data_IF_862320794607
#
_entry.id   IF_862320794607
#
_cell.length_a   1.000
_cell.length_b   1.000
_cell.length_c   1.000
_cell.angle_alpha   90.00
_cell.angle_beta   90.00
_cell.angle_gamma   90.00
#
_symmetry.space_group_name_H-M   'P 1'
#
loop_
_entity.id
_entity.type
_entity.pdbx_description
1 polymer ?
#
# COMPACT_ATOMS: atom_id res chain seq x y z
N UNK A 1 62.67 16.21 -9.44
CA UNK A 1 61.05 16.13 -8.79
C UNK A 1 60.55 14.63 -9.24
N UNK A 2 60.50 13.67 -8.84
CA UNK A 2 59.22 12.27 -9.06
C UNK A 2 58.24 12.77 -8.67
N UNK A 3 57.01 13.26 -9.88
CA UNK A 3 55.84 12.81 -9.37
C UNK A 3 55.22 11.54 -9.44
N UNK A 4 55.34 10.96 -8.21
CA UNK A 4 54.02 10.09 -8.28
C UNK A 4 53.18 9.54 -8.85
N UNK A 5 53.25 8.46 -9.93
CA UNK A 5 52.24 8.08 -10.39
C UNK A 5 50.61 7.28 -9.76
N UNK A 6 50.24 8.47 -10.08
CA UNK A 6 48.65 7.80 -9.22
C UNK A 6 48.63 6.45 -9.66
N UNK A 7 47.97 5.99 -9.14
CA UNK A 7 47.67 4.59 -9.43
C UNK A 7 46.21 4.97 -9.92
N UNK A 8 45.74 4.75 -10.89
CA UNK A 8 44.34 5.17 -11.67
C UNK A 8 44.33 3.42 -11.27
N UNK A 9 42.60 3.06 -10.76
CA UNK A 9 42.54 2.09 -11.23
C UNK A 9 41.54 2.07 -12.33
N UNK A 10 42.30 1.05 -13.65
CA UNK A 10 41.60 1.09 -14.62
C UNK A 10 40.30 0.52 -14.80
N UNK A 11 39.53 0.96 -13.64
CA UNK A 11 37.35 0.97 -14.04
C UNK A 11 37.39 1.34 -15.43
N UNK A 12 37.08 0.94 -15.84
CA UNK A 12 36.13 1.26 -17.24
C UNK A 12 35.24 2.31 -16.74
N UNK A 13 34.33 3.89 -16.96
CA UNK A 13 33.99 4.69 -16.67
C UNK A 13 32.46 4.25 -15.97
N UNK A 14 31.63 3.17 -17.25
CA UNK A 14 30.70 2.50 -16.85
C UNK A 14 30.62 1.36 -15.58
N UNK A 15 31.21 0.81 -15.52
CA UNK A 15 31.74 -0.35 -14.70
C UNK A 15 31.46 0.77 -13.18
N UNK A 16 32.15 1.72 -13.16
CA UNK A 16 32.09 2.15 -11.89
C UNK A 16 30.62 3.18 -11.63
N UNK A 17 30.00 3.08 -12.38
CA UNK A 17 28.92 3.94 -12.42
C UNK A 17 27.68 2.97 -12.48
N UNK A 18 27.69 1.75 -12.73
CA UNK A 18 27.22 0.06 -12.29
C UNK A 18 27.20 0.19 -10.96
N UNK A 19 28.79 0.36 -10.64
CA UNK A 19 28.73 -0.15 -9.08
C UNK A 19 27.94 0.99 -8.27
N UNK A 20 28.13 1.86 -8.24
CA UNK A 20 27.56 3.21 -7.92
C UNK A 20 25.86 3.55 -7.73
N UNK A 21 25.87 2.94 -8.58
CA UNK A 21 23.83 2.74 -9.05
C UNK A 21 23.41 1.49 -8.19
N UNK A 22 24.54 0.14 -8.28
CA UNK A 22 23.76 -0.21 -7.26
C UNK A 22 23.91 -0.32 -5.98
N UNK A 23 24.96 0.70 -5.54
CA UNK A 23 25.26 1.28 -4.10
C UNK A 23 23.87 1.61 -3.90
N UNK A 24 23.66 2.70 -4.54
CA UNK A 24 22.44 3.38 -4.17
C UNK A 24 21.16 2.97 -3.99
N UNK A 25 21.00 1.74 -4.99
CA UNK A 25 19.67 1.06 -4.98
C UNK A 25 20.15 0.16 -3.69
N UNK A 26 21.07 -0.34 -2.95
CA UNK A 26 21.30 -1.20 -2.04
C UNK A 26 21.01 -0.14 -0.68
N UNK A 27 21.68 1.06 -0.88
CA UNK A 27 21.42 2.14 0.48
C UNK A 27 19.81 2.63 0.58
N UNK A 28 18.88 2.61 -0.36
CA UNK A 28 17.50 3.11 -0.39
C UNK A 28 16.77 2.01 0.17
N UNK A 29 16.94 0.53 -0.09
CA UNK A 29 16.33 -0.50 0.28
C UNK A 29 16.34 -0.83 1.06
N UNK A 30 17.66 -0.52 2.21
CA UNK A 30 18.06 -0.57 3.37
C UNK A 30 17.37 0.85 4.46
N UNK A 31 17.13 1.49 3.49
CA UNK A 31 16.16 3.04 4.36
C UNK A 31 15.16 2.33 4.20
N UNK A 32 14.44 2.01 3.35
CA UNK A 32 12.86 1.52 3.03
C UNK A 32 12.62 0.56 3.76
N UNK A 33 13.98 -0.30 4.24
CA UNK A 33 13.43 -1.77 5.28
C UNK A 33 13.74 -1.43 6.64
N UNK A 34 14.27 -0.35 6.70
CA UNK A 34 14.47 0.16 8.30
C UNK A 34 13.51 0.94 8.42
N UNK A 35 12.71 1.77 7.85
CA UNK A 35 11.51 2.37 8.06
C UNK A 35 10.21 1.70 8.23
N UNK A 36 10.11 0.56 7.41
CA UNK A 36 9.10 -0.40 7.33
C UNK A 36 9.30 -1.49 8.77
N UNK A 37 10.27 -1.70 9.14
CA UNK A 37 10.50 -2.52 10.35
C UNK A 37 10.36 -1.60 11.57
N UNK A 38 10.39 -0.35 11.58
CA UNK A 38 10.18 0.65 12.20
C UNK A 38 8.70 0.54 12.62
N UNK A 39 8.44 0.98 11.28
CA UNK A 39 6.23 1.31 11.34
C UNK A 39 6.12 0.00 12.57
N UNK A 40 5.87 -1.36 11.84
CA UNK A 40 5.87 -2.39 12.91
C UNK A 40 6.11 -2.45 14.41
N UNK A 41 7.56 -2.23 14.38
CA UNK A 41 8.33 -2.27 16.03
C UNK A 41 7.13 -0.87 16.69
N UNK A 42 6.63 0.05 16.21
CA UNK A 42 5.85 1.03 17.03
C UNK A 42 4.55 0.61 16.57
N UNK A 43 3.92 -0.67 16.47
CA UNK A 43 2.71 -1.48 16.70
C UNK A 43 2.91 -1.76 18.09
N UNK A 44 3.97 -2.17 18.40
CA UNK A 44 4.26 -2.82 19.78
C UNK A 44 4.53 -4.63 19.22
N UNK A 45 4.57 -5.09 18.21
CA UNK A 45 4.94 -6.28 17.63
C UNK A 45 6.65 -6.53 18.16
N UNK A 46 6.73 -7.50 18.35
CA UNK A 46 8.25 -8.18 18.01
C UNK A 46 9.09 -7.86 16.83
N UNK A 47 10.11 -7.90 16.95
CA UNK A 47 11.24 -7.74 15.84
C UNK A 47 10.90 -9.04 14.71
N UNK A 48 11.10 -9.94 15.40
CA UNK A 48 10.66 -11.09 14.08
C UNK A 48 9.03 -11.03 13.59
N UNK A 49 7.93 -10.64 14.55
CA UNK A 49 6.84 -10.57 13.81
C UNK A 49 6.95 -9.36 13.11
N UNK A 50 7.51 -8.74 13.29
CA UNK A 50 7.70 -7.42 12.46
C UNK A 50 8.17 -7.73 11.08
N UNK A 51 9.01 -8.42 10.72
CA UNK A 51 9.64 -9.40 9.59
C UNK A 51 8.88 -10.14 9.48
N UNK A 52 8.21 -11.16 9.85
CA UNK A 52 7.72 -12.20 9.49
C UNK A 52 6.22 -11.31 8.87
N UNK A 53 5.29 -10.23 9.25
CA UNK A 53 4.32 -9.30 8.77
C UNK A 53 4.79 -8.63 7.14
N UNK A 54 6.10 -8.52 7.60
CA UNK A 54 6.79 -7.55 6.41
C UNK A 54 6.99 -8.60 5.22
N UNK A 55 7.58 -9.27 5.59
CA UNK A 55 7.99 -10.44 4.16
C UNK A 55 6.98 -11.01 3.35
N UNK A 56 5.97 -11.75 5.01
CA UNK A 56 4.52 -12.11 4.49
C UNK A 56 3.71 -11.27 3.70
N UNK A 57 3.18 -9.86 4.05
CA UNK A 57 2.95 -9.03 2.86
C UNK A 57 3.11 -8.95 1.84
N UNK A 58 4.80 -8.37 1.56
CA UNK A 58 5.49 -8.52 0.52
C UNK A 58 5.18 -9.92 -0.28
N UNK A 59 5.90 -11.28 -0.07
CA UNK A 59 5.28 -12.37 -0.56
C UNK A 59 3.90 -12.45 -0.98
N UNK A 60 3.02 -12.63 0.53
CA UNK A 60 1.71 -12.73 0.03
C UNK A 60 0.68 -11.73 -1.59
N UNK A 61 1.39 -10.60 -1.24
CA UNK A 61 1.23 -9.39 -2.79
C UNK A 61 1.29 -10.17 -3.80
N UNK A 62 1.87 -11.12 -3.78
CA UNK A 62 1.75 -12.44 -5.60
C UNK A 62 0.50 -13.11 -5.09
N UNK A 63 -0.23 -13.42 -4.29
CA UNK A 63 -1.43 -14.21 -4.02
C UNK A 63 -2.25 -14.00 -4.66
N UNK A 64 -3.26 -13.83 -5.21
CA UNK A 64 -4.55 -13.08 -5.68
C UNK A 64 -5.65 -14.41 -4.89
N UNK A 65 -6.38 -14.98 -4.33
CA UNK A 65 -7.78 -15.88 -3.93
C UNK A 65 -8.67 -15.21 -4.69
N UNK A 66 -9.40 -16.11 -5.85
CA UNK A 66 -10.48 -15.75 -6.57
C UNK A 66 -11.83 -15.82 -5.75
N UNK A 67 -13.04 -14.83 -5.54
CA UNK A 67 -13.90 -14.82 -4.81
C UNK A 67 -15.38 -14.78 -5.58
N UNK A 68 -15.46 -14.17 -6.65
CA UNK A 68 -16.22 -13.66 -7.58
C UNK A 68 -15.80 -13.45 -8.95
N UNK A 69 -17.25 -13.79 -10.05
CA UNK A 69 -17.24 -13.47 -11.43
C UNK A 69 -18.23 -12.35 -11.53
N UNK A 70 -17.85 -11.59 -11.93
CA UNK A 70 -18.53 -10.54 -12.56
C UNK A 70 -18.93 -10.39 -13.65
N UNK A 71 -20.05 -10.91 -14.36
CA UNK A 71 -20.11 -10.39 -16.15
C UNK A 71 -20.00 -9.18 -16.38
N UNK A 72 -19.26 -8.95 -17.49
CA UNK A 72 -18.76 -7.38 -18.04
C UNK A 72 -20.52 -6.93 -18.24
N UNK A 73 -20.68 -5.80 -17.75
CA UNK A 73 -21.92 -5.41 -18.49
C UNK A 73 -21.97 -4.48 -20.01
N UNK A 74 -20.94 -4.48 -20.45
CA UNK A 74 -20.39 -3.53 -21.78
C UNK A 74 -20.04 -4.35 -22.75
N UNK A 75 -20.44 -4.94 -23.66
CA UNK A 75 -19.64 -4.94 -24.77
C UNK A 75 -19.32 -3.98 -25.69
N UNK A 76 -17.97 -3.33 -25.47
CA UNK A 76 -17.62 -2.23 -25.90
C UNK A 76 -17.23 -2.72 -27.70
N UNK A 77 -18.17 -1.83 -28.26
CA UNK A 77 -18.04 -2.01 -29.72
C UNK A 77 -16.97 -1.36 -29.91
N UNK A 78 -15.83 -1.97 -30.27
CA UNK A 78 -14.90 -1.35 -31.63
C UNK A 78 -13.98 0.10 -30.79
N UNK A 79 -13.31 -0.37 -30.28
CA UNK A 79 -12.37 0.75 -29.64
C UNK A 79 -11.49 1.58 -30.39
N UNK A 80 -11.81 2.69 -30.99
CA UNK A 80 -10.55 3.28 -32.21
C UNK A 80 -9.72 4.03 -30.95
N UNK A 81 -8.49 3.36 -30.78
CA UNK A 81 -7.17 4.12 -29.95
C UNK A 81 -6.83 4.57 -30.48
N UNK A 82 -6.36 6.01 -30.54
CA UNK A 82 -5.66 6.88 -31.38
C UNK A 82 -4.11 6.74 -30.39
N UNK A 83 -3.08 6.35 -31.22
CA UNK A 83 -1.72 6.53 -30.85
C UNK A 83 -0.92 7.00 -31.19
N UNK A 84 -0.49 8.05 -30.49
CA UNK A 84 0.13 9.29 -32.23
C UNK A 84 -0.30 9.58 -33.42
N UNK A 85 -1.67 9.56 -33.19
CA UNK A 85 -2.24 10.05 -34.52
C UNK A 85 -1.94 9.05 -35.66
N UNK A 86 -2.39 7.48 -35.20
CA UNK A 86 -2.40 6.05 -35.55
C UNK A 86 -3.49 5.49 -34.73
N UNK A 87 -4.85 5.51 -35.43
CA UNK A 87 -6.42 4.60 -35.08
C UNK A 87 -6.17 3.15 -35.07
N UNK A 88 -5.59 3.31 -33.86
CA UNK A 88 -5.88 1.16 -33.91
C UNK A 88 -7.15 0.80 -33.50
N UNK A 89 -7.66 -0.11 -34.49
CA UNK A 89 -9.20 -1.01 -34.18
C UNK A 89 -8.60 -1.98 -33.37
N UNK A 90 -8.96 -2.22 -32.37
CA UNK A 90 -8.88 -2.50 -31.02
C UNK A 90 -9.76 -4.20 -31.44
N UNK A 91 -9.60 -5.41 -32.03
CA UNK A 91 -10.93 -6.42 -31.99
C UNK A 91 -11.20 -5.96 -30.74
N UNK A 92 -13.24 -6.56 -31.01
CA UNK A 92 -13.93 -6.78 -29.23
C UNK A 92 -13.17 -8.14 -29.26
N UNK A 93 -12.03 -8.01 -28.07
CA UNK A 93 -12.56 -9.31 -27.35
C UNK A 93 -13.29 -9.49 -26.68
N UNK A 94 -13.83 -10.74 -26.98
CA UNK A 94 -14.89 -11.48 -26.17
C UNK A 94 -14.23 -11.32 -24.30
N UNK A 95 -13.66 -10.62 -23.44
CA UNK A 95 -13.44 -10.76 -22.22
C UNK A 95 -14.62 -11.46 -21.30
N UNK A 96 -14.51 -12.85 -20.94
CA UNK A 96 -14.91 -13.60 -19.88
C UNK A 96 -15.07 -12.69 -19.00
N UNK A 97 -16.03 -12.23 -17.84
CA UNK A 97 -16.24 -11.13 -17.13
C UNK A 97 -15.01 -10.48 -16.27
N UNK A 98 -14.94 -9.89 -15.37
CA UNK A 98 -14.03 -9.13 -14.33
C UNK A 98 -13.94 -10.42 -13.13
N UNK A 99 -13.30 -11.17 -12.90
CA UNK A 99 -12.75 -12.19 -11.71
C UNK A 99 -12.34 -10.94 -10.60
N UNK A 100 -13.22 -11.43 -9.79
CA UNK A 100 -13.10 -10.69 -8.31
C UNK A 100 -12.22 -11.16 -7.38
N UNK A 101 -11.06 -10.86 -6.83
CA UNK A 101 -9.99 -11.63 -6.53
C UNK A 101 -9.63 -10.92 -5.01
N UNK A 102 -9.03 -11.83 -3.43
CA UNK A 102 -8.91 -10.84 -2.27
C UNK A 102 -7.24 -11.40 -2.09
N UNK A 103 -6.24 -9.99 -2.32
CA UNK A 103 -4.85 -10.63 -2.29
C UNK A 103 -4.72 -10.67 -0.93
N UNK A 104 -3.35 -11.62 -0.79
CA UNK A 104 -3.50 -12.22 0.69
C UNK A 104 -2.36 -11.09 1.29
N UNK A 105 -1.29 -10.31 0.54
CA UNK A 105 -0.28 -9.12 0.96
C UNK A 105 -1.08 -8.13 1.39
N UNK A 106 -1.61 -7.67 0.60
CA UNK A 106 -2.35 -6.07 0.85
C UNK A 106 -3.91 -6.45 1.33
N UNK A 107 -4.46 -7.39 1.99
CA UNK A 107 -5.97 -7.48 1.76
C UNK A 107 -6.27 -8.49 3.27
N UNK A 108 -5.75 -10.07 3.37
CA UNK A 108 -5.92 -10.83 4.28
C UNK A 108 -4.68 -9.80 5.26
N UNK A 109 -3.58 -9.89 5.07
CA UNK A 109 -2.65 -10.21 6.07
C UNK A 109 -2.87 -8.93 7.03
N UNK A 110 -3.07 -7.24 6.28
CA UNK A 110 -3.37 -6.15 7.22
C UNK A 110 -4.38 -6.35 7.81
N UNK A 111 -5.51 -7.05 7.48
CA UNK A 111 -6.64 -6.95 7.97
C UNK A 111 -6.63 -8.22 9.47
N UNK A 112 -5.82 -9.10 9.15
CA UNK A 112 -5.68 -10.11 10.73
C UNK A 112 -4.67 -8.78 11.58
N UNK A 113 -3.60 -8.19 11.13
CA UNK A 113 -3.11 -7.25 11.98
C UNK A 113 -4.33 -6.29 12.48
N UNK A 114 -4.59 -5.60 11.80
CA UNK A 114 -5.90 -4.96 12.39
C UNK A 114 -6.28 -5.29 13.15
N UNK A 115 -7.08 -6.36 12.92
CA UNK A 115 -8.17 -7.24 14.57
C UNK A 115 -7.19 -7.33 15.35
N UNK A 116 -6.17 -8.09 14.97
CA UNK A 116 -5.05 -8.13 16.30
C UNK A 116 -4.67 -7.25 17.54
N UNK A 117 -4.51 -6.06 16.63
CA UNK A 117 -4.57 -4.58 16.94
C UNK A 117 -5.93 -4.41 17.98
N UNK A 118 -7.18 -4.68 17.39
CA UNK A 118 -8.41 -4.01 17.93
C UNK A 118 -8.56 -4.99 18.99
N UNK A 119 -8.17 -6.16 18.95
CA UNK A 119 -8.20 -7.05 20.27
C UNK A 119 -6.95 -6.76 21.53
N UNK A 120 -5.82 -6.81 21.05
CA UNK A 120 -4.52 -6.60 21.82
C UNK A 120 -4.79 -5.28 22.47
N UNK A 121 -5.35 -4.64 22.03
CA UNK A 121 -5.08 -3.05 22.46
C UNK A 121 -6.59 -2.67 23.22
N UNK A 122 -7.40 -2.97 22.93
CA UNK A 122 -8.97 -2.68 22.92
C UNK A 122 -9.58 -1.46 22.31
N UNK A 123 -8.86 -1.45 21.42
CA UNK A 123 -9.21 -0.38 20.46
C UNK A 123 -10.30 -0.31 19.73
N UNK A 124 -11.42 -1.40 19.91
CA UNK A 124 -12.43 -1.08 18.73
C UNK A 124 -13.08 0.43 18.94
N UNK A 125 -13.36 0.92 19.69
CA UNK A 125 -14.52 2.23 19.54
C UNK A 125 -13.68 2.91 18.80
N UNK A 126 -12.62 3.46 19.04
CA UNK A 126 -11.90 4.36 18.57
C UNK A 126 -11.17 4.03 17.25
N UNK A 127 -10.84 2.63 17.20
CA UNK A 127 -10.28 1.76 16.07
C UNK A 127 -11.76 2.14 14.79
N UNK A 128 -12.84 1.82 15.36
CA UNK A 128 -14.24 1.84 14.43
C UNK A 128 -14.11 3.32 13.59
N UNK A 129 -14.61 4.76 14.85
CA UNK A 129 -14.40 6.00 14.41
C UNK A 129 -13.51 6.28 13.31
N UNK A 130 -12.24 5.88 13.77
CA UNK A 130 -10.73 6.46 12.92
C UNK A 130 -10.86 5.27 11.50
N UNK A 131 -11.59 4.21 11.17
CA UNK A 131 -11.44 3.87 10.17
C UNK A 131 -12.92 4.29 9.16
N UNK A 132 -13.74 4.36 9.83
CA UNK A 132 -15.18 5.22 9.47
C UNK A 132 -15.13 6.32 8.66
N UNK A 133 -13.92 7.58 9.53
CA UNK A 133 -13.26 8.55 8.88
C UNK A 133 -12.97 8.71 7.59
N UNK A 134 -11.66 8.10 8.03
CA UNK A 134 -10.88 7.53 6.93
C UNK A 134 -11.21 7.10 5.51
N UNK A 135 -12.15 5.53 5.95
CA UNK A 135 -13.33 4.94 4.59
C UNK A 135 -14.10 6.20 4.14
N UNK A 136 -14.91 6.89 4.64
CA UNK A 136 -15.54 7.84 4.14
C UNK A 136 -14.20 8.82 3.39
N UNK A 137 -13.77 9.40 3.80
CA UNK A 137 -12.58 10.39 3.02
C UNK A 137 -11.99 9.43 1.79
N UNK A 138 -11.35 8.32 1.98
CA UNK A 138 -11.07 7.47 0.49
C UNK A 138 -12.06 7.27 -0.29
N UNK A 139 -13.47 6.82 -0.15
CA UNK A 139 -14.61 6.59 -0.98
C UNK A 139 -14.44 8.12 -1.68
N UNK A 140 -14.46 9.23 -1.16
CA UNK A 140 -14.68 10.54 -1.96
C UNK A 140 -13.37 10.87 -2.87
N UNK A 141 -11.58 10.09 -2.59
CA UNK A 141 -10.94 10.24 -3.16
C UNK A 141 -10.61 9.04 -4.32
N UNK A 142 -11.08 8.01 -4.01
CA UNK A 142 -10.97 6.83 -5.58
C UNK A 142 -11.57 7.42 -5.90
N UNK A 143 -10.89 7.11 -7.41
CA UNK A 143 -11.40 7.22 -9.07
C UNK A 143 -11.19 5.89 -9.56
N UNK A 144 -12.28 5.36 -10.34
CA UNK A 144 -12.79 4.44 -11.42
C UNK A 144 -11.27 5.09 -12.64
N UNK A 145 -10.25 4.17 -12.76
CA UNK A 145 -9.63 4.11 -14.00
C UNK A 145 -10.20 2.77 -14.92
N UNK A 146 -10.31 2.70 -15.87
CA UNK A 146 -10.26 2.33 -16.64
C UNK A 146 -9.16 1.07 -16.86
N UNK A 147 -9.04 -0.06 -17.26
CA UNK A 147 -8.21 -1.01 -17.64
C UNK A 147 -6.68 -0.66 -16.53
N UNK A 148 -7.13 0.18 -15.41
CA UNK A 148 -6.13 0.07 -14.31
C UNK A 148 -7.12 -0.24 -12.73
N UNK A 149 -7.95 0.18 -12.65
CA UNK A 149 -8.56 -0.33 -11.43
C UNK A 149 -8.95 0.74 -10.72
N UNK A 150 -9.12 1.14 -9.32
CA UNK A 150 -9.16 2.26 -8.14
C UNK A 150 -8.01 3.05 -7.94
N UNK A 151 -7.77 3.57 -8.55
CA UNK A 151 -6.79 4.59 -8.36
C UNK A 151 -7.01 5.61 -6.77
N UNK A 152 -6.41 5.73 -5.63
CA UNK A 152 -6.08 6.64 -5.13
C UNK A 152 -4.71 7.06 -4.90
N UNK A 153 -5.19 8.45 -4.58
CA UNK A 153 -3.05 9.72 -4.03
C UNK A 153 -2.44 8.67 -3.00
N UNK A 154 -1.09 8.84 -3.39
CA UNK A 154 -0.39 7.25 -2.23
C UNK A 154 -0.52 8.52 -1.04
N UNK A 155 0.32 9.71 -0.86
CA UNK A 155 0.42 10.26 0.78
C UNK A 155 -0.98 10.57 1.10
N UNK A 156 -1.79 11.49 0.20
CA UNK A 156 -2.72 11.94 1.38
C UNK A 156 -3.75 11.11 2.32
N UNK A 157 -3.78 9.97 1.76
CA UNK A 157 -4.96 8.92 2.99
C UNK A 157 -3.89 8.96 4.17
N UNK A 158 -2.41 8.19 3.68
CA UNK A 158 -1.52 7.99 5.09
C UNK A 158 -1.80 9.52 6.00
N UNK A 159 -1.84 10.57 5.30
CA UNK A 159 -1.39 11.73 5.76
C UNK A 159 -2.92 12.32 6.75
N UNK A 160 -3.95 12.20 6.24
CA UNK A 160 -5.22 12.05 7.16
C UNK A 160 -5.74 10.74 7.76
N UNK A 161 -5.16 9.73 7.53
CA UNK A 161 -5.31 8.62 8.85
C UNK A 161 -3.97 8.55 10.07
N UNK A 162 -2.85 9.54 9.88
CA UNK A 162 -2.33 9.89 10.56
C UNK A 162 -2.51 10.93 11.74
N UNK A 163 -3.04 12.13 10.91
CA UNK A 163 -4.17 13.23 11.97
C UNK A 163 -5.01 12.99 12.41
N UNK A 164 -5.85 12.01 12.03
CA UNK A 164 -7.09 11.18 12.61
C UNK A 164 -7.17 10.46 13.62
N UNK A 165 -5.94 9.61 13.54
CA UNK A 165 -5.33 8.63 14.69
C UNK A 165 -4.41 9.07 15.96
N UNK A 166 -3.81 10.51 15.66
CA UNK A 166 -3.53 11.61 16.50
C UNK A 166 -4.16 12.12 17.89
N UNK A 167 -5.03 12.64 16.81
CA UNK A 167 -6.38 13.39 17.63
C UNK A 167 -7.21 12.57 18.50
N UNK A 168 -7.50 11.42 17.64
CA UNK A 168 -8.36 10.09 18.26
C UNK A 168 -7.64 9.53 19.72
N UNK A 169 -6.31 9.43 19.38
CA UNK A 169 -5.87 8.85 20.48
C UNK A 169 -3.75 9.23 20.53
N UNK A 170 -3.19 9.98 21.13
CA UNK A 170 -2.17 10.46 20.88
C UNK A 170 -1.12 9.23 21.56
N UNK A 171 -1.35 8.37 22.66
CA UNK A 171 -0.58 7.37 23.26
C UNK A 171 -0.84 6.18 22.65
N UNK A 172 -2.16 5.76 21.11
CA UNK A 172 -2.13 4.74 20.66
C UNK A 172 -2.22 5.03 19.43
N UNK A 173 -1.73 6.12 18.74
CA UNK A 173 -1.64 6.77 17.64
C UNK A 173 -1.11 5.90 16.53
N UNK A 174 -0.30 5.22 16.54
CA UNK A 174 0.71 4.60 15.75
C UNK A 174 -0.17 2.82 15.52
N UNK A 175 -1.17 2.09 16.57
CA UNK A 175 -1.66 1.07 16.53
C UNK A 175 -3.58 1.51 15.38
N UNK A 176 -3.43 2.77 15.96
CA UNK A 176 -4.74 3.34 15.39
C UNK A 176 -4.44 3.86 13.87
N UNK A 177 -3.27 4.46 13.60
CA UNK A 177 -3.08 4.93 12.45
C UNK A 177 -3.17 3.90 11.54
N UNK A 178 -2.49 2.38 11.55
CA UNK A 178 -2.22 1.18 11.19
C UNK A 178 -3.59 0.46 10.78
N UNK A 179 -4.71 0.45 11.86
CA UNK A 179 -5.94 0.08 12.16
C UNK A 179 -6.70 1.03 10.40
N UNK A 180 -6.40 1.75 11.28
CA UNK A 180 -7.38 2.84 10.06
C UNK A 180 -6.62 3.09 8.50
N UNK A 181 -5.98 3.55 8.54
CA UNK A 181 -5.30 3.16 7.17
C UNK A 181 -5.25 1.92 6.46
N UNK A 182 -5.08 0.75 7.40
CA UNK A 182 -5.35 -0.29 6.47
C UNK A 182 -7.23 -0.55 5.84
N UNK A 183 -7.30 -0.51 7.25
CA UNK A 183 -9.18 -0.87 6.98
C UNK A 183 -9.88 -0.05 6.17
N UNK A 184 -9.49 1.19 6.53
CA UNK A 184 -10.00 2.43 5.96
C UNK A 184 -10.17 2.81 4.56
N UNK A 185 -8.60 2.26 4.25
CA UNK A 185 -8.33 1.80 2.60
C UNK A 185 -8.85 1.14 2.09
N UNK A 186 -9.38 -0.35 2.80
CA UNK A 186 -9.94 -1.28 2.64
C UNK A 186 -10.94 -1.09 2.07
N UNK A 187 -12.09 -0.70 2.96
CA UNK A 187 -13.09 -0.51 2.68
C UNK A 187 -13.59 0.69 2.19
N UNK A 188 -12.96 1.59 2.28
CA UNK A 188 -13.25 3.12 1.29
C UNK A 188 -12.72 3.46 -0.23
N UNK A 189 -11.42 2.91 -0.86
CA UNK A 189 -11.09 2.10 -1.98
C UNK A 189 -11.79 1.34 -2.18
N UNK A 190 -12.04 -0.18 -1.79
CA UNK A 190 -11.57 -0.78 -2.61
C UNK A 190 -13.75 -1.32 -2.22
N UNK A 191 -14.01 -1.81 -0.95
CA UNK A 191 -15.30 -2.04 -0.67
C UNK A 191 -16.54 -1.51 -1.14
N UNK A 192 -16.08 -0.55 -1.21
CA UNK A 192 -17.43 0.97 -1.45
C UNK A 192 -17.57 0.70 -3.14
N UNK A 193 -16.56 0.30 -3.78
CA UNK A 193 -16.78 0.85 -5.26
C UNK A 193 -16.38 -0.19 -6.18
N UNK A 194 -17.18 -1.66 -5.20
CA UNK A 194 -17.23 -2.93 -5.72
C UNK A 194 -18.09 -3.04 -7.10
N UNK A 195 -19.17 -2.08 -7.10
CA UNK A 195 -20.06 -1.72 -7.65
C UNK A 195 -19.67 -1.59 -9.72
N UNK A 196 -18.60 -0.83 -9.30
CA UNK A 196 -17.70 -0.06 -10.12
C UNK A 196 -16.96 -0.97 -11.09
N UNK A 197 -16.46 -1.97 -10.53
CA UNK A 197 -15.64 -2.93 -11.20
C UNK A 197 -15.93 -3.65 -12.73
N UNK A 198 -17.20 -3.81 -12.46
CA UNK A 198 -17.90 -4.44 -13.88
C UNK A 198 -17.74 -3.88 -15.44
N UNK A 199 -17.53 -2.24 -14.94
CA UNK A 199 -17.09 -1.30 -16.20
C UNK A 199 -15.70 -1.17 -16.33
N UNK A 200 -14.84 -1.18 -14.99
CA UNK A 200 -13.28 -1.26 -14.89
C UNK A 200 -12.93 -1.80 -16.59
N UNK A 201 -13.39 -2.87 -17.32
CA UNK A 201 -12.50 -3.69 -18.15
C UNK A 201 -11.57 -4.62 -18.44
N UNK A 202 -11.51 -4.42 -16.69
CA UNK A 202 -9.75 -5.28 -15.90
C UNK A 202 -10.46 -6.52 -16.08
N UNK A 203 -9.53 -7.95 -16.35
CA UNK A 203 -9.77 -9.04 -16.22
C UNK A 203 -9.65 -9.85 -15.15
N UNK A 204 -8.90 -8.87 -13.65
CA UNK A 204 -8.86 -9.28 -12.31
C UNK A 204 -9.27 -7.80 -11.62
N UNK A 205 -10.09 -7.84 -10.81
CA UNK A 205 -10.25 -6.90 -9.61
C UNK A 205 -9.86 -7.55 -8.38
N UNK A 206 -8.89 -7.06 -8.28
CA UNK A 206 -8.12 -7.35 -6.91
C UNK A 206 -8.37 -6.58 -5.79
N UNK A 207 -8.81 -6.93 -4.88
CA UNK A 207 -9.03 -6.30 -3.51
C UNK A 207 -7.74 -6.00 -2.58
N UNK A 208 -7.41 -5.16 -2.29
CA UNK A 208 -5.89 -4.97 -1.52
C UNK A 208 -5.22 -5.06 -2.91
N UNK A 209 -5.56 -4.36 -3.80
CA UNK A 209 -4.25 -4.67 -5.22
C UNK A 209 -3.33 -5.57 -5.54
N UNK A 210 -3.27 -5.55 -7.03
CA UNK A 210 -2.78 -6.61 -7.76
C UNK A 210 -1.41 -6.00 -7.59
N UNK A 211 0.19 -6.40 -6.79
CA UNK A 211 1.44 -5.68 -7.20
C UNK A 211 1.67 -5.84 -5.91
N UNK A 212 3.34 -5.31 -5.80
CA UNK A 212 4.07 -5.31 -4.64
C UNK A 212 4.19 -4.18 -3.44
N UNK A 213 3.31 -3.32 -4.08
CA UNK A 213 2.87 -2.03 -3.55
C UNK A 213 1.50 -1.44 -3.20
N UNK A 214 0.82 -1.92 -2.64
CA UNK A 214 -0.79 -1.79 -2.53
C UNK A 214 -0.89 -0.17 -1.69
N UNK A 215 -1.79 0.27 -2.06
CA UNK A 215 -2.34 1.25 -1.43
C UNK A 215 -2.52 0.73 -0.11
N UNK A 216 -3.47 -0.26 0.37
CA UNK A 216 -3.89 -0.65 1.65
C UNK A 216 -2.73 -0.38 2.52
N UNK A 217 -0.94 -1.49 2.18
CA UNK A 217 -0.21 -1.56 2.98
C UNK A 217 0.74 -0.33 3.07
N UNK A 218 0.60 0.60 2.37
CA UNK A 218 1.11 1.89 2.16
C UNK A 218 0.91 3.10 2.93
N UNK A 219 -0.23 2.81 3.06
CA UNK A 219 -1.42 3.91 3.69
C UNK A 219 -1.12 3.71 5.23
N UNK A 220 -0.99 1.82 5.51
CA UNK A 220 -1.12 1.75 6.86
C UNK A 220 0.33 1.76 7.54
N UNK A 221 1.14 1.58 6.89
CA UNK A 221 2.26 2.02 7.25
C UNK A 221 3.11 3.39 6.90
N UNK A 222 2.82 3.98 6.19
CA UNK A 222 3.24 5.59 6.10
C UNK A 222 2.14 6.37 7.43
N UNK A 223 0.93 6.17 7.45
CA UNK A 223 0.17 6.45 8.47
C UNK A 223 0.91 6.45 10.02
N UNK A 224 1.54 5.36 10.20
CA UNK A 224 2.04 4.90 11.35
C UNK A 224 3.38 5.85 11.47
N UNK A 225 4.10 5.55 10.12
CA UNK A 225 5.57 6.67 10.41
C UNK A 225 5.26 7.71 10.95
N UNK A 226 4.62 8.66 10.31
CA UNK A 226 4.00 10.05 10.15
C UNK A 226 3.21 9.60 11.32
N UNK A 227 2.89 9.45 12.09
CA UNK A 227 1.93 9.44 13.72
C UNK A 227 3.01 9.49 14.70
N UNK A 228 4.20 8.38 14.40
CA UNK A 228 5.09 8.57 15.50
C UNK A 228 6.06 9.73 15.35
N UNK A 229 5.80 10.34 13.88
CA UNK A 229 6.50 11.52 14.22
C UNK A 229 5.94 12.80 15.38
N UNK A 230 4.83 12.74 15.69
CA UNK A 230 4.27 13.45 16.98
C UNK A 230 4.54 12.97 18.26
N UNK A 231 4.62 13.83 19.26
CA UNK A 231 5.48 13.09 20.49
C UNK A 231 4.20 12.68 21.17
N UNK A 232 5.03 11.41 21.60
CA UNK A 232 3.89 10.60 22.64
C UNK A 232 4.15 11.21 23.97
N UNK A 233 2.68 11.46 24.96
CA UNK A 233 3.20 11.53 26.53
C UNK A 233 4.40 10.85 27.35
N UNK A 234 5.21 10.94 27.57
CA UNK A 234 5.65 9.96 27.92
C UNK A 234 5.07 9.05 29.61
N UNK A 235 4.95 8.43 29.49
CA UNK A 235 4.46 7.57 30.26
C UNK A 235 5.65 7.81 31.31
N UNK A 236 5.31 8.73 32.17
CA UNK A 236 6.63 8.68 33.67
C UNK A 236 6.25 6.88 34.34
N UNK A 237 7.22 6.20 34.04
CA UNK A 237 6.66 4.87 35.33
C UNK A 237 7.33 5.53 36.37
N UNK A 238 5.99 6.09 37.17
CA UNK A 238 6.55 5.60 39.07
C UNK A 238 6.68 4.03 38.97
N UNK A 239 7.81 4.11 39.64
CA UNK A 239 8.33 3.32 40.19
C UNK A 239 7.89 2.57 41.61
#
# INVERSE_FOLDING_TARGET
MHMSSLHYLPLAPGFFSILVGLFIVLLVFMIVLRALRRAYLNLGVSPQTAMMLLFGSLIGSYFNIPIAEVPQSQMHADRVVDFFGIQYMVPPESIAGTVIAVNVGGAVIPTAMSLYLLTTRGLWFKGAIATAIVAIVLHWLADPVPGLGIAVPVFFPAIVTAIVSVLLSRTDAAPLAYIAGSLGTLIGADLTNLDKIGDLGAPVASIGGAGTFDGIFLTGILAVLIACLFPHPRQTQYG
#
